data_IF_073411262800
#
_entry.id   IF_073411262800
#
_cell.length_a   1.000
_cell.length_b   1.000
_cell.length_c   1.000
_cell.angle_alpha   90.00
_cell.angle_beta   90.00
_cell.angle_gamma   90.00
#
_symmetry.space_group_name_H-M   'P 1'
#
loop_
_entity.id
_entity.type
_entity.pdbx_description
1 polymer ?
#
# COMPACT_ATOMS: atom_id res chain seq x y z
N UNK A 1 -22.95 10.42 3.39
CA UNK A 1 -22.42 9.53 4.15
C UNK A 1 -21.22 10.56 5.18
N UNK A 2 -21.43 10.24 6.65
CA UNK A 2 -20.58 11.23 7.29
C UNK A 2 -19.21 11.26 7.39
N UNK A 3 -18.44 12.41 7.03
CA UNK A 3 -17.85 12.63 7.35
C UNK A 3 -17.16 12.29 8.59
N UNK A 4 -15.80 11.41 8.97
CA UNK A 4 -15.68 11.52 10.61
C UNK A 4 -14.55 12.88 10.92
N UNK A 5 -15.23 13.10 12.01
CA UNK A 5 -14.72 14.15 12.76
C UNK A 5 -13.12 13.97 13.15
N UNK A 6 -12.11 14.81 12.59
CA UNK A 6 -10.92 14.68 12.90
C UNK A 6 -10.51 14.63 14.28
N UNK A 7 -12.06 15.58 15.18
CA UNK A 7 -11.32 15.52 17.20
C UNK A 7 -12.17 13.96 17.27
N UNK A 8 -12.66 12.97 16.21
CA UNK A 8 -12.70 11.97 16.88
C UNK A 8 -11.20 10.82 16.87
N UNK A 9 -10.98 10.42 18.44
CA UNK A 9 -10.15 9.90 18.76
C UNK A 9 -9.92 8.58 18.37
N UNK A 10 -10.78 7.83 17.95
CA UNK A 10 -11.16 6.40 17.31
C UNK A 10 -10.52 6.36 15.97
N UNK A 11 -10.82 7.07 15.28
CA UNK A 11 -11.15 7.33 13.81
C UNK A 11 -9.45 7.94 13.72
N UNK A 12 -8.63 8.48 14.27
CA UNK A 12 -7.23 8.94 14.25
C UNK A 12 -6.28 7.90 14.43
N UNK A 13 -6.66 6.93 15.70
CA UNK A 13 -5.99 5.50 16.05
C UNK A 13 -5.94 4.43 14.88
N UNK A 14 -7.23 4.29 14.20
CA UNK A 14 -7.46 3.26 13.10
C UNK A 14 -6.35 3.65 12.00
N UNK A 15 -6.63 5.47 11.57
CA UNK A 15 -5.82 5.47 10.51
C UNK A 15 -4.17 5.51 10.82
N UNK A 16 -3.28 5.84 11.98
CA UNK A 16 -2.58 5.65 11.96
C UNK A 16 -2.28 3.80 12.32
N UNK A 17 -3.32 3.23 12.77
CA UNK A 17 -2.96 1.53 12.72
C UNK A 17 -2.88 1.43 11.52
N UNK A 18 -3.43 1.90 10.45
CA UNK A 18 -3.74 1.31 8.37
C UNK A 18 -2.21 1.95 8.49
N UNK A 19 -1.79 2.73 8.77
CA UNK A 19 -0.62 3.45 8.00
C UNK A 19 0.65 2.30 8.74
N UNK A 20 0.04 2.17 10.04
CA UNK A 20 1.33 1.45 10.35
C UNK A 20 1.71 0.01 9.98
N UNK A 21 0.42 -0.84 9.45
CA UNK A 21 0.55 -1.95 9.13
C UNK A 21 1.04 -2.20 7.29
N UNK A 22 0.29 -0.82 6.91
CA UNK A 22 0.71 -0.49 5.83
C UNK A 22 2.28 -0.54 5.57
N UNK A 23 2.99 0.33 6.33
CA UNK A 23 4.75 0.19 6.63
C UNK A 23 5.45 -0.93 6.13
N UNK A 24 4.68 -1.52 7.78
CA UNK A 24 5.06 -2.85 8.05
C UNK A 24 5.09 -3.82 6.55
N UNK A 25 4.14 -4.09 6.05
CA UNK A 25 3.91 -5.02 4.90
C UNK A 25 4.81 -4.37 3.35
N UNK A 26 4.84 -3.02 3.51
CA UNK A 26 5.75 -2.76 2.33
C UNK A 26 6.96 -2.86 2.79
N UNK A 27 7.82 -3.13 4.13
CA UNK A 27 8.85 -3.56 4.30
C UNK A 27 9.07 -4.91 4.20
N UNK A 28 7.83 -5.64 4.46
CA UNK A 28 8.18 -6.97 3.93
C UNK A 28 8.10 -7.41 2.78
N UNK A 29 7.52 -6.77 2.06
CA UNK A 29 7.60 -7.18 0.32
C UNK A 29 8.68 -6.56 0.09
N UNK A 30 9.73 -5.23 0.15
CA UNK A 30 11.19 -5.38 -0.32
C UNK A 30 11.94 -6.11 0.09
N UNK A 31 11.89 -6.74 1.42
CA UNK A 31 12.93 -7.54 2.13
C UNK A 31 12.67 -9.22 0.99
N UNK A 32 11.17 -9.19 0.36
CA UNK A 32 11.21 -10.63 -0.30
C UNK A 32 11.51 -10.56 -1.54
N UNK A 33 10.90 -9.23 -1.86
CA UNK A 33 11.33 -9.24 -3.50
C UNK A 33 12.99 -8.70 -3.59
N UNK A 34 13.94 -8.58 -2.43
CA UNK A 34 15.56 -8.66 -3.02
C UNK A 34 15.76 -10.07 -2.72
N UNK A 35 14.78 -10.79 -1.91
CA UNK A 35 15.44 -12.02 -1.68
C UNK A 35 14.86 -12.89 -2.76
N UNK A 36 14.33 -12.58 -4.25
CA UNK A 36 13.81 -13.41 -5.53
C UNK A 36 12.58 -13.79 -5.21
N UNK A 37 11.57 -13.45 -3.71
CA UNK A 37 10.44 -14.17 -3.56
C UNK A 37 9.34 -13.69 -4.13
N UNK A 38 9.43 -13.58 -5.44
CA UNK A 38 8.68 -12.33 -6.39
C UNK A 38 7.00 -12.63 -6.19
N UNK A 39 6.36 -13.90 -6.08
CA UNK A 39 4.66 -14.12 -5.83
C UNK A 39 4.31 -13.72 -4.20
N UNK A 40 5.68 -14.16 -3.21
CA UNK A 40 5.41 -13.96 -1.98
C UNK A 40 5.24 -11.98 -1.79
N UNK A 41 6.30 -11.73 -2.49
CA UNK A 41 6.49 -10.30 -2.15
C UNK A 41 4.96 -8.97 -2.86
N UNK A 42 4.74 -9.90 -4.01
CA UNK A 42 3.76 -9.36 -4.93
C UNK A 42 2.34 -9.12 -4.14
N UNK A 43 2.12 -10.34 -3.16
CA UNK A 43 1.08 -10.68 -1.94
C UNK A 43 1.00 -9.57 -0.97
N UNK A 44 2.43 -9.17 -0.28
CA UNK A 44 2.82 -8.11 0.34
C UNK A 44 2.50 -6.51 -0.19
N UNK A 45 2.53 -6.50 -1.26
CA UNK A 45 2.62 -5.47 -1.50
C UNK A 45 0.92 -4.85 -1.87
N UNK A 46 0.54 -5.60 -2.50
CA UNK A 46 -1.41 -5.94 -2.23
C UNK A 46 -1.75 -5.43 -1.19
N UNK A 47 -1.36 -6.46 -0.26
CA UNK A 47 -1.57 -5.87 1.24
C UNK A 47 -1.43 -4.40 1.95
N UNK A 48 -0.49 -4.24 1.38
CA UNK A 48 0.15 -2.69 1.19
C UNK A 48 -0.99 -1.54 0.93
N UNK A 49 -1.30 -1.88 -0.94
CA UNK A 49 -2.22 -1.35 -1.21
C UNK A 49 -3.58 -1.16 -0.74
N UNK A 50 -4.08 -2.35 -0.06
CA UNK A 50 -5.36 -2.28 0.48
C UNK A 50 -5.38 -1.52 2.04
N UNK A 51 -4.20 -1.17 2.39
CA UNK A 51 -3.92 -0.45 3.90
C UNK A 51 -3.67 0.52 3.46
N UNK A 52 -3.41 1.06 2.63
CA UNK A 52 -2.88 2.98 1.89
C UNK A 52 -4.21 3.32 1.44
N UNK A 53 -4.49 4.63 1.79
CA UNK A 53 -5.84 5.08 1.13
C UNK A 53 -5.74 5.48 0.01
N UNK A 54 -6.93 4.80 -0.80
CA UNK A 54 -7.23 5.78 -2.38
C UNK A 54 -7.68 6.94 -2.25
N UNK A 55 -6.48 8.31 -3.12
CA UNK A 55 -7.09 9.29 -3.32
C UNK A 55 -6.97 9.92 -4.79
N UNK A 56 -7.67 10.63 -4.69
CA UNK A 56 -8.31 11.78 -5.89
C UNK A 56 -8.88 12.08 -6.09
N UNK A 57 -9.67 13.30 -7.17
CA UNK A 57 -10.46 14.17 -7.46
C UNK A 57 -11.35 13.29 -6.93
N UNK A 58 -13.14 13.87 -5.91
CA UNK A 58 -14.12 12.94 -5.60
C UNK A 58 -14.34 11.73 -4.64
N UNK A 59 -12.85 11.77 -4.02
CA UNK A 59 -12.64 10.09 -2.81
C UNK A 59 -12.18 11.16 -1.61
N UNK A 60 -13.62 11.78 -1.13
CA UNK A 60 -12.96 12.30 0.59
C UNK A 60 -13.12 11.05 1.36
N UNK A 61 -11.84 10.37 0.99
CA UNK A 61 -11.53 9.49 2.65
C UNK A 61 -10.40 10.26 3.52
N UNK A 62 -11.08 9.25 4.68
CA UNK A 62 -9.85 9.92 5.92
C UNK A 62 -8.83 9.91 5.79
N UNK A 63 -7.71 10.96 4.95
CA UNK A 63 -6.79 11.12 4.89
C UNK A 63 -5.99 12.04 5.78
N UNK A 64 -4.68 11.49 6.83
CA UNK A 64 -4.22 12.80 7.74
C UNK A 64 -3.20 13.46 7.32
N UNK A 65 -3.13 12.95 6.22
CA UNK A 65 -1.66 13.91 5.30
C UNK A 65 -2.04 13.69 3.48
N UNK A 66 -2.57 14.32 2.84
CA UNK A 66 -3.22 13.89 1.80
C UNK A 66 -2.17 13.73 0.93
N UNK A 67 -1.19 14.25 0.52
CA UNK A 67 -0.11 14.10 -0.43
C UNK A 67 0.77 12.90 0.35
N UNK A 68 0.83 12.91 1.00
CA UNK A 68 1.78 11.40 1.64
C UNK A 68 1.06 10.53 0.90
N UNK A 69 -0.01 10.17 1.71
CA UNK A 69 -0.71 8.84 1.03
C UNK A 69 -1.32 8.69 -0.37
N UNK A 70 -0.74 9.94 -1.06
CA UNK A 70 -0.97 9.89 -2.33
C UNK A 70 0.44 9.47 -3.15
N UNK A 71 1.30 9.73 -2.60
CA UNK A 71 2.32 9.33 -3.13
C UNK A 71 2.93 7.78 -2.49
N UNK A 72 2.39 7.42 -1.38
CA UNK A 72 2.64 5.85 -0.83
C UNK A 72 1.54 4.98 -1.75
N UNK A 73 0.76 5.64 -1.87
CA UNK A 73 -0.49 5.09 -2.83
C UNK A 73 0.26 4.61 -4.56
N UNK A 74 0.69 5.74 -5.39
CA UNK A 74 0.99 5.46 -6.32
C UNK A 74 2.33 4.43 -6.38
N UNK A 75 3.68 4.89 -5.19
CA UNK A 75 4.83 3.88 -4.77
C UNK A 75 4.41 2.38 -4.87
N UNK A 76 3.50 2.36 -4.22
CA UNK A 76 3.03 0.64 -3.83
C UNK A 76 2.31 0.19 -5.57
N UNK A 77 1.96 1.02 -6.41
CA UNK A 77 1.23 0.40 -7.65
C UNK A 77 2.33 0.63 -8.34
N UNK A 78 3.42 1.41 -8.61
CA UNK A 78 4.41 0.77 -9.61
C UNK A 78 5.32 0.17 -8.75
N UNK A 79 5.06 -0.50 -7.59
CA UNK A 79 5.90 -1.71 -7.26
C UNK A 79 5.52 -2.64 -7.53
N UNK A 80 4.26 -3.20 -7.57
CA UNK A 80 3.34 -4.35 -7.99
C UNK A 80 3.60 -4.72 -9.30
N UNK A 81 3.39 -3.56 -10.37
CA UNK A 81 3.20 -3.44 -11.79
C UNK A 81 5.20 -4.27 -11.79
N UNK A 82 6.03 -3.82 -11.58
CA UNK A 82 7.39 -4.21 -11.24
C UNK A 82 7.41 -5.35 -11.31
N UNK A 83 6.67 -5.68 -9.87
CA UNK A 83 6.72 -6.91 -9.67
C UNK A 83 6.27 -8.32 -10.52
N UNK A 84 5.08 -7.49 -10.83
CA UNK A 84 4.37 -8.66 -11.85
C UNK A 84 5.21 -8.98 -13.68
N UNK A 85 5.86 -8.14 -13.78
CA UNK A 85 7.16 -7.93 -14.38
C UNK A 85 7.96 -9.10 -14.89
N UNK A 86 8.45 -8.97 -13.61
CA UNK A 86 9.60 -10.14 -13.00
C UNK A 86 9.08 -11.42 -12.79
N UNK A 87 7.92 -11.76 -12.22
CA UNK A 87 7.36 -12.84 -12.47
C UNK A 87 7.22 -13.52 -13.65
N UNK A 88 6.43 -12.70 -14.40
CA UNK A 88 6.05 -13.32 -15.83
C UNK A 88 7.45 -13.20 -16.59
N UNK A 89 8.80 -12.84 -16.81
CA UNK A 89 10.34 -13.07 -16.93
C UNK A 89 10.59 -14.64 -16.10
N UNK A 90 10.64 -14.78 -14.74
CA UNK A 90 10.82 -15.85 -14.59
C UNK A 90 9.95 -17.07 -14.90
N UNK A 91 9.12 -17.13 -15.36
CA UNK A 91 8.22 -17.99 -16.33
C UNK A 91 8.78 -18.10 -17.74
N UNK A 92 9.47 -17.28 -18.11
CA UNK A 92 9.31 -17.39 -19.62
C UNK A 92 10.71 -18.13 -20.26
N UNK A 93 11.82 -18.45 -18.63
CA UNK A 93 13.02 -18.91 -18.84
C UNK A 93 13.11 -20.22 -17.89
N UNK A 94 11.47 -20.83 -17.62
CA UNK A 94 11.68 -22.35 -17.03
C UNK A 94 10.53 -22.54 -17.92
#
# INVERSE_FOLDING_TARGET
MKSIDPNNMLAVQEISKRQREMNEQFKLAETLEASHQYFESLRQYEKARHNSYPVGKGLKVTIMIEPSDLDNWHKINKKIEAVKIKIRLQRSIS
#
